data_IF_014346987858
#
_entry.id   IF_014346987858
#
_cell.length_a   1.000
_cell.length_b   1.000
_cell.length_c   1.000
_cell.angle_alpha   90.00
_cell.angle_beta   90.00
_cell.angle_gamma   90.00
#
_symmetry.space_group_name_H-M   'P 1'
#
loop_
_entity.id
_entity.type
_entity.pdbx_description
1 polymer ?
#
# COMPACT_ATOMS: atom_id res chain seq x y z
N UNK A 1 -10.98 -1.08 -3.47
CA UNK A 1 -10.01 -0.69 -4.80
C UNK A 1 -8.57 -0.48 -3.72
N UNK A 2 -7.45 -1.04 -4.55
CA UNK A 2 -6.12 -1.24 -3.59
C UNK A 2 -5.21 -0.23 -4.13
N UNK A 3 -4.69 0.33 -3.55
CA UNK A 3 -3.09 1.42 -3.79
C UNK A 3 -2.06 0.59 -3.53
N UNK A 4 -1.28 0.75 -4.15
CA UNK A 4 0.47 -0.02 -3.77
C UNK A 4 1.50 1.11 -4.11
N UNK A 5 1.94 1.87 -3.20
CA UNK A 5 2.93 2.28 -3.88
C UNK A 5 4.42 1.34 -3.55
N UNK A 6 4.98 1.51 -4.76
CA UNK A 6 5.97 0.38 -4.87
C UNK A 6 7.63 0.41 -4.43
N UNK A 7 7.53 2.13 -4.33
CA UNK A 7 8.74 2.96 -4.60
C UNK A 7 9.16 4.02 -3.33
N UNK A 8 10.04 4.25 -2.23
CA UNK A 8 10.07 4.97 -1.28
C UNK A 8 10.47 6.40 -1.85
N UNK A 9 9.71 7.68 -1.99
CA UNK A 9 9.98 8.83 -2.38
C UNK A 9 10.73 9.62 -1.99
N UNK A 10 11.51 9.11 -0.70
CA UNK A 10 13.24 9.84 -0.33
C UNK A 10 14.15 8.83 -0.97
N UNK A 11 13.85 8.17 -2.03
CA UNK A 11 15.01 7.37 -2.60
C UNK A 11 15.00 7.22 -4.20
N UNK A 12 13.46 7.69 -4.61
CA UNK A 12 12.91 7.30 -6.06
C UNK A 12 12.55 9.06 -6.50
N UNK A 13 12.87 9.40 -7.22
CA UNK A 13 12.39 10.62 -8.13
C UNK A 13 10.45 10.92 -8.24
N UNK A 14 9.80 11.79 -8.05
CA UNK A 14 8.66 11.81 -7.75
C UNK A 14 8.07 11.03 -9.64
N UNK A 15 8.94 11.40 -10.51
CA UNK A 15 8.67 11.05 -11.85
C UNK A 15 8.68 9.61 -12.09
N UNK A 16 9.60 9.06 -11.57
CA UNK A 16 9.99 7.69 -11.59
C UNK A 16 9.00 6.49 -10.32
N UNK A 17 8.23 7.12 -9.39
CA UNK A 17 7.69 6.64 -8.52
C UNK A 17 6.67 5.50 -9.08
N UNK A 18 6.51 4.12 -9.12
CA UNK A 18 5.60 3.39 -9.47
C UNK A 18 4.79 2.92 -8.17
N UNK A 19 3.18 3.19 -9.35
CA UNK A 19 2.18 3.17 -8.34
C UNK A 19 1.52 1.69 -8.91
N UNK A 20 0.73 0.76 -8.21
CA UNK A 20 -0.60 0.16 -8.57
C UNK A 20 -1.71 0.63 -8.17
N UNK A 21 -2.46 0.34 -9.13
CA UNK A 21 -3.84 0.71 -8.53
C UNK A 21 -4.30 -0.73 -9.29
N UNK A 22 -5.03 -1.58 -8.20
CA UNK A 22 -6.00 -3.01 -8.41
C UNK A 22 -6.88 -2.85 -7.64
N UNK A 23 -7.53 -4.13 -8.63
CA UNK A 23 -8.77 -4.44 -7.96
C UNK A 23 -8.75 -5.96 -7.39
N UNK A 24 -9.43 -6.17 -6.18
CA UNK A 24 -9.40 -7.42 -5.61
C UNK A 24 -10.40 -8.13 -6.53
N UNK A 25 -9.67 -9.65 -6.98
CA UNK A 25 -10.92 -10.27 -7.78
C UNK A 25 -10.53 -12.06 -7.52
N UNK A 26 -11.07 -12.74 -7.50
CA UNK A 26 -10.90 -14.10 -7.20
C UNK A 26 -10.64 -15.21 -8.53
N UNK A 27 -10.68 -14.34 -9.81
CA UNK A 27 -10.19 -15.01 -10.69
C UNK A 27 -8.91 -15.28 -10.62
N UNK A 28 -8.62 -16.20 -11.51
CA UNK A 28 -6.63 -16.51 -11.69
C UNK A 28 -6.17 -15.88 -13.03
N UNK A 29 -7.08 -15.72 -13.67
CA UNK A 29 -6.42 -15.58 -14.97
C UNK A 29 -7.27 -14.59 -15.89
N UNK A 30 -7.45 -13.58 -15.77
CA UNK A 30 -7.62 -13.09 -17.28
C UNK A 30 -6.88 -12.70 -18.45
N UNK A 31 -8.02 -12.72 -19.61
CA UNK A 31 -7.24 -13.01 -20.96
C UNK A 31 -7.21 -11.50 -21.84
N UNK A 32 -6.75 -10.81 -20.71
CA UNK A 32 -6.39 -9.18 -21.63
C UNK A 32 -5.10 -8.95 -21.00
N UNK A 33 -4.39 -8.71 -21.89
CA UNK A 33 -2.58 -8.54 -22.19
C UNK A 33 -2.43 -7.31 -21.58
N UNK A 34 -3.48 -6.26 -21.29
CA UNK A 34 -3.42 -4.97 -21.00
C UNK A 34 -3.43 -4.73 -19.47
N UNK A 35 -3.45 -6.02 -18.60
CA UNK A 35 -4.35 -6.08 -17.15
C UNK A 35 -3.21 -7.39 -16.74
N UNK A 36 -1.76 -6.73 -15.91
CA UNK A 36 -0.94 -7.02 -15.01
C UNK A 36 -1.96 -7.86 -13.72
N UNK A 37 -1.48 -8.69 -13.51
CA UNK A 37 -1.97 -10.02 -12.40
C UNK A 37 -1.05 -9.70 -11.39
N UNK A 38 -1.49 -9.92 -10.21
CA UNK A 38 -0.74 -10.19 -9.02
C UNK A 38 -0.94 -10.90 -7.65
N UNK A 39 -0.66 -11.37 -7.17
CA UNK A 39 -0.80 -12.24 -6.21
C UNK A 39 -0.82 -11.11 -4.66
N UNK A 40 -1.78 -10.82 -4.50
CA UNK A 40 -1.27 -10.61 -2.28
C UNK A 40 -0.49 -11.37 -1.69
N UNK A 41 0.45 -11.00 -1.50
CA UNK A 41 1.24 -12.38 -0.36
C UNK A 41 0.46 -12.32 1.35
N UNK A 42 0.70 -13.60 1.50
CA UNK A 42 0.06 -14.35 2.81
C UNK A 42 1.05 -13.70 3.80
N UNK A 43 0.76 -13.51 5.50
CA UNK A 43 1.55 -13.02 6.26
C UNK A 43 0.96 -11.98 7.14
N UNK A 44 1.37 -11.49 8.28
CA UNK A 44 1.23 -10.51 9.03
C UNK A 44 1.31 -9.12 8.77
N UNK A 45 0.38 -8.49 8.46
CA UNK A 45 -0.27 -6.62 7.99
C UNK A 45 -0.20 -6.23 9.50
N UNK A 46 0.53 -4.94 9.93
CA UNK A 46 0.30 -3.93 10.58
C UNK A 46 -0.91 -3.34 10.02
N UNK A 47 -2.08 -3.05 10.06
CA UNK A 47 -3.02 -2.56 9.50
C UNK A 47 -3.63 -1.35 10.26
N UNK A 48 -3.83 -0.05 9.58
CA UNK A 48 -4.40 1.48 10.19
C UNK A 48 -5.54 1.51 9.57
N UNK A 49 -6.30 2.07 10.38
CA UNK A 49 -7.69 2.73 10.08
C UNK A 49 -8.05 4.38 10.17
N UNK A 50 -7.62 5.06 9.10
CA UNK A 50 -7.45 6.55 9.02
C UNK A 50 -8.95 7.19 8.29
N UNK A 51 -9.07 8.03 8.22
CA UNK A 51 -9.47 9.32 8.04
C UNK A 51 -9.68 9.54 6.38
N UNK A 52 -10.19 9.66 5.72
CA UNK A 52 -9.39 9.82 4.27
C UNK A 52 -9.26 11.19 3.90
N UNK A 53 -9.20 12.00 4.42
CA UNK A 53 -8.39 13.52 4.33
C UNK A 53 -6.97 13.54 4.29
N UNK A 54 -6.84 14.97 3.75
CA UNK A 54 -5.11 15.03 3.57
C UNK A 54 -4.49 14.94 4.90
N UNK A 55 -5.25 15.34 5.59
CA UNK A 55 -4.70 16.04 7.50
C UNK A 55 -4.24 14.75 7.73
N UNK A 56 -5.33 13.57 8.01
CA UNK A 56 -5.38 12.07 8.73
C UNK A 56 -4.09 11.18 7.91
N UNK A 57 -3.83 11.81 6.44
CA UNK A 57 -3.02 10.93 5.54
C UNK A 57 -1.53 11.27 6.25
N UNK A 58 -1.90 12.93 5.57
CA UNK A 58 -0.10 13.29 5.88
C UNK A 58 0.73 12.66 7.63
N UNK A 59 -0.70 13.27 8.25
CA UNK A 59 -0.25 13.14 10.02
C UNK A 59 0.36 11.11 9.85
N UNK A 60 -0.53 10.29 9.35
CA UNK A 60 0.23 9.05 9.57
C UNK A 60 1.40 8.42 9.18
N UNK A 61 1.59 9.06 7.73
CA UNK A 61 3.00 9.03 7.28
C UNK A 61 4.03 9.39 8.13
N UNK A 62 3.66 10.91 8.65
CA UNK A 62 4.74 11.31 10.11
C UNK A 62 4.86 10.44 11.07
N UNK A 63 3.69 9.80 11.34
CA UNK A 63 4.16 9.16 12.73
C UNK A 63 4.40 7.19 12.35
N UNK A 64 4.45 6.68 11.27
CA UNK A 64 4.30 5.47 10.57
C UNK A 64 5.53 5.07 11.32
N UNK A 65 6.72 5.61 11.17
CA UNK A 65 8.14 5.27 11.43
C UNK A 65 8.01 5.18 13.38
N UNK A 66 7.81 6.06 13.95
CA UNK A 66 6.96 6.08 15.47
C UNK A 66 6.71 4.89 16.11
N UNK A 67 5.15 4.30 15.32
CA UNK A 67 4.06 3.52 15.79
C UNK A 67 5.14 2.09 15.04
N UNK A 68 5.99 2.25 14.29
CA UNK A 68 6.84 1.03 14.33
C UNK A 68 7.60 0.94 15.17
N UNK A 69 8.12 1.41 15.84
CA UNK A 69 9.28 1.73 16.75
C UNK A 69 8.59 1.53 17.86
N UNK A 70 7.77 1.84 18.18
CA UNK A 70 7.48 1.60 19.66
C UNK A 70 6.09 0.45 20.30
N UNK A 71 5.83 0.13 19.03
CA UNK A 71 5.00 -1.45 19.05
C UNK A 71 6.52 -2.77 18.59
N UNK A 72 7.13 -2.42 18.70
CA UNK A 72 8.70 -2.98 17.90
C UNK A 72 8.31 -4.07 16.98
N UNK A 73 7.89 -3.28 16.03
CA UNK A 73 7.42 -4.25 14.71
C UNK A 73 8.86 -4.08 13.70
N UNK A 74 9.54 -5.51 13.13
CA UNK A 74 9.90 -5.64 12.24
C UNK A 74 9.37 -5.79 11.07
N UNK A 75 9.47 -4.38 9.98
CA UNK A 75 8.83 -4.08 8.62
C UNK A 75 9.82 -4.65 7.67
N UNK A 76 8.69 -5.69 6.85
CA UNK A 76 9.40 -6.20 5.62
C UNK A 76 9.63 -5.46 4.13
N UNK A 77 10.95 -5.81 3.39
CA UNK A 77 10.58 -5.55 2.22
C UNK A 77 9.77 -5.53 1.32
N UNK A 78 8.21 -4.74 1.84
CA UNK A 78 7.19 -4.78 1.03
C UNK A 78 6.46 -4.02 1.00
N UNK A 79 5.86 -3.57 -0.47
CA UNK A 79 5.46 -2.11 -0.66
C UNK A 79 4.15 -2.18 0.62
N UNK A 80 3.90 -0.72 0.57
CA UNK A 80 2.77 -0.22 1.80
C UNK A 80 1.48 -0.41 0.75
N UNK A 81 0.34 -1.03 1.47
CA UNK A 81 -1.20 -0.95 0.52
C UNK A 81 -2.07 -0.33 1.18
N UNK A 82 -2.99 0.83 0.14
CA UNK A 82 -4.09 1.43 0.91
C UNK A 82 -5.17 0.49 0.45
N UNK A 83 -6.31 0.48 1.10
CA UNK A 83 -7.55 -0.15 1.00
C UNK A 83 -8.50 0.67 0.92
N UNK A 84 -9.17 1.16 -0.51
CA UNK A 84 -10.93 2.09 -0.71
C UNK A 84 -11.54 0.99 -0.61
N UNK A 85 -12.14 1.55 0.52
CA UNK A 85 -13.42 1.17 -0.08
C UNK A 85 -14.49 1.93 0.57
N UNK A 86 -15.05 1.96 -0.30
CA UNK A 86 -17.06 2.75 -0.30
C UNK A 86 -17.90 2.28 0.59
N UNK A 87 -18.02 3.09 1.56
CA UNK A 87 -19.20 2.34 2.88
C UNK A 87 -20.42 2.37 1.78
#
# INVERSE_FOLDING_TARGET
>A
MLGIALDNPQHVPAEKCRYDVCLITNENHFKNNNINQRRLRSGSYAVFKISHTEIAINEFYQKIGTIISDNQLKVTERPIIERYQKN
#
